data_IF_710908336595
#
_entry.id   IF_710908336595
#
_cell.length_a   1.000
_cell.length_b   1.000
_cell.length_c   1.000
_cell.angle_alpha   90.00
_cell.angle_beta   90.00
_cell.angle_gamma   90.00
#
_symmetry.space_group_name_H-M   'P 1'
#
loop_
_entity.id
_entity.type
_entity.pdbx_description
1 polymer ?
#
# COMPACT_ATOMS: atom_id res chain seq x y z
N UNK A 1 -11.42 7.79 2.53
CA UNK A 1 -11.60 6.23 1.56
C UNK A 1 -10.60 5.38 2.38
N UNK A 2 -10.98 3.93 2.36
CA UNK A 2 -10.14 3.01 2.82
C UNK A 2 -9.94 2.20 1.53
N UNK A 3 -8.52 1.27 1.31
CA UNK A 3 -8.08 0.75 -0.19
C UNK A 3 -7.76 -0.44 0.30
N UNK A 4 -8.11 -1.36 -0.33
CA UNK A 4 -7.54 -2.94 -0.11
C UNK A 4 -7.65 -3.48 -1.03
N UNK A 5 -5.73 -3.77 -1.17
CA UNK A 5 -4.90 -4.62 -2.14
C UNK A 5 -5.05 -5.88 -1.84
N UNK A 6 -5.23 -6.34 -2.58
CA UNK A 6 -5.17 -8.07 -2.78
C UNK A 6 -5.48 -8.54 -3.74
N UNK A 7 -5.41 -9.97 -4.19
CA UNK A 7 -5.78 -10.91 -5.75
C UNK A 7 -6.77 -11.53 -5.72
N UNK A 8 -7.03 -11.55 -4.15
CA UNK A 8 -7.59 -12.89 -3.85
C UNK A 8 -8.88 -13.23 -2.97
N UNK A 9 -8.63 -12.21 -1.91
CA UNK A 9 -9.26 -12.33 -0.40
C UNK A 9 -10.60 -11.40 -1.14
N UNK A 10 -11.93 -11.76 -0.02
CA UNK A 10 -13.08 -10.93 -0.29
C UNK A 10 -12.78 -9.93 0.50
N UNK A 11 -13.08 -8.46 -0.25
CA UNK A 11 -13.09 -7.25 -0.06
C UNK A 11 -13.89 -6.96 0.95
N UNK A 12 -13.19 -6.57 2.59
CA UNK A 12 -14.17 -5.98 3.65
C UNK A 12 -15.14 -5.12 3.26
N UNK A 13 -16.22 -4.75 4.34
CA UNK A 13 -17.16 -4.31 3.92
C UNK A 13 -16.61 -2.86 4.45
N UNK A 14 -17.00 -1.19 3.75
CA UNK A 14 -16.18 -0.13 3.76
C UNK A 14 -14.71 0.23 3.33
N UNK A 15 -14.51 -0.78 2.27
CA UNK A 15 -13.60 -0.54 1.37
C UNK A 15 -13.17 -0.62 -0.12
N UNK A 16 -12.14 0.13 -0.95
CA UNK A 16 -12.42 0.18 -1.91
C UNK A 16 -11.27 -1.34 -2.44
N UNK A 17 -11.36 -1.51 -3.57
CA UNK A 17 -10.78 -2.45 -3.67
C UNK A 17 -9.73 -2.55 -4.92
N UNK A 18 -8.28 -2.96 -4.54
CA UNK A 18 -7.19 -2.82 -6.17
C UNK A 18 -6.64 -4.05 -6.10
N UNK A 19 -6.44 -4.93 -6.93
CA UNK A 19 -6.31 -6.08 -7.25
C UNK A 19 -4.41 -6.37 -7.45
N UNK A 20 -4.14 -5.11 -8.07
CA UNK A 20 -2.87 -5.56 -8.97
C UNK A 20 -2.28 -3.98 -8.41
N UNK A 21 -0.64 -4.08 -8.64
CA UNK A 21 0.49 -3.13 -8.47
C UNK A 21 -0.57 -1.96 -9.47
N UNK A 22 -0.70 -2.32 -10.67
CA UNK A 22 -1.03 -1.13 -11.63
C UNK A 22 -2.13 -0.64 -11.60
N UNK A 23 -3.53 -1.05 -10.79
CA UNK A 23 -4.31 -0.74 -10.87
C UNK A 23 -4.11 0.22 -9.39
N UNK A 24 -3.34 -0.31 -8.31
CA UNK A 24 -2.98 0.57 -6.79
C UNK A 24 -2.06 1.97 -7.74
N UNK A 25 -1.44 1.88 -8.42
CA UNK A 25 -0.95 3.06 -9.26
C UNK A 25 -2.22 4.20 -9.78
N UNK A 26 -3.04 3.44 -10.51
CA UNK A 26 -3.92 4.05 -10.87
C UNK A 26 -4.71 4.98 -10.08
N UNK A 27 -5.03 4.23 -9.15
CA UNK A 27 -5.91 4.91 -8.21
C UNK A 27 -5.26 5.83 -7.32
N UNK A 28 -3.95 6.23 -6.47
CA UNK A 28 -3.52 7.19 -6.30
C UNK A 28 -3.23 8.16 -7.65
N UNK A 29 -2.66 7.76 -8.37
CA UNK A 29 -3.32 8.82 -9.59
C UNK A 29 -4.39 9.62 -9.76
N UNK A 30 -5.31 8.58 -9.55
CA UNK A 30 -6.91 9.88 -9.90
C UNK A 30 -7.41 10.33 -8.50
N UNK A 31 -7.28 9.72 -7.67
CA UNK A 31 -8.07 10.09 -6.27
C UNK A 31 -7.09 10.60 -5.35
N UNK A 32 -5.95 10.37 -5.25
CA UNK A 32 -4.88 10.71 -4.34
C UNK A 32 -4.97 9.64 -3.18
N UNK A 33 -4.17 9.57 -2.16
CA UNK A 33 -3.97 9.07 -0.71
C UNK A 33 -5.29 8.30 0.21
N UNK A 34 -5.43 7.61 -0.09
CA UNK A 34 -6.93 7.03 0.52
C UNK A 34 -6.38 7.31 2.34
N UNK A 35 -7.28 7.26 3.04
CA UNK A 35 -6.91 7.32 4.44
C UNK A 35 -6.35 6.30 5.49
N UNK A 36 -6.76 5.08 4.80
CA UNK A 36 -6.30 3.91 5.26
C UNK A 36 -5.60 3.14 4.10
N UNK A 37 -4.96 2.27 4.06
CA UNK A 37 -4.97 1.12 3.48
C UNK A 37 -4.53 0.21 4.03
N UNK A 38 -4.94 -0.79 3.30
CA UNK A 38 -4.59 -2.87 4.22
C UNK A 38 -3.91 -3.35 2.90
N UNK A 39 -2.11 -3.85 2.83
CA UNK A 39 -1.89 -4.19 1.92
C UNK A 39 -2.01 -5.87 2.06
N UNK A 40 -1.52 -6.24 1.17
CA UNK A 40 -1.06 -7.86 0.96
C UNK A 40 0.47 -7.47 0.18
N UNK A 41 1.13 -8.79 0.30
CA UNK A 41 2.52 -8.97 -0.49
C UNK A 41 2.32 -9.24 -1.88
N UNK A 42 1.29 -10.59 -1.70
CA UNK A 42 1.51 -11.55 -3.10
C UNK A 42 0.35 -11.41 -3.61
N UNK A 43 0.49 -10.47 -4.87
CA UNK A 43 -0.87 -10.51 -5.68
C UNK A 43 -0.75 -11.72 -7.11
N UNK A 44 0.16 -12.60 -6.96
CA UNK A 44 -0.09 -12.91 -7.95
C UNK A 44 0.48 -12.99 -9.06
N UNK A 45 1.26 -11.78 -9.47
CA UNK A 45 1.89 -11.26 -10.46
C UNK A 45 3.47 -11.23 -10.43
N UNK A 46 4.50 -10.19 -11.19
CA UNK A 46 5.24 -9.72 -11.09
C UNK A 46 5.71 -8.69 -10.31
N UNK A 47 5.08 -7.95 -9.82
CA UNK A 47 4.89 -6.79 -8.77
C UNK A 47 4.30 -7.24 -7.52
N UNK A 48 4.68 -6.86 -6.62
CA UNK A 48 4.46 -7.24 -5.22
C UNK A 48 3.38 -6.43 -4.21
N UNK A 49 3.14 -6.56 -3.43
CA UNK A 49 2.51 -5.16 -2.64
C UNK A 49 3.81 -4.46 -2.03
N UNK A 50 4.94 -4.95 -1.76
CA UNK A 50 6.56 -4.25 -1.54
C UNK A 50 6.57 -3.26 -2.70
N UNK A 51 6.20 -3.59 -4.22
CA UNK A 51 6.07 -2.52 -5.37
C UNK A 51 5.25 -1.23 -4.48
N UNK A 52 4.17 -2.02 -4.50
CA UNK A 52 3.10 -1.09 -3.94
C UNK A 52 3.30 0.15 -3.48
N UNK A 53 4.09 -0.65 -1.44
CA UNK A 53 4.67 0.03 -1.10
C UNK A 53 5.62 1.31 -1.31
N UNK A 54 6.81 1.08 -2.36
CA UNK A 54 7.79 1.56 -3.35
C UNK A 54 7.14 2.85 -3.71
N UNK A 55 6.25 2.38 -4.00
CA UNK A 55 5.41 3.27 -5.02
C UNK A 55 5.06 4.58 -4.17
N UNK A 56 3.87 3.90 -2.94
CA UNK A 56 3.45 4.72 -1.78
C UNK A 56 4.50 5.92 -1.47
N UNK A 57 5.72 5.03 -0.84
CA UNK A 57 6.84 6.09 -0.69
C UNK A 57 7.20 7.21 -1.40
N UNK A 58 7.72 6.94 -2.92
CA UNK A 58 7.79 7.91 -4.10
C UNK A 58 6.69 9.08 -4.35
N UNK A 59 5.41 8.29 -3.69
CA UNK A 59 4.27 9.45 -4.15
C UNK A 59 3.87 10.33 -3.08
N UNK A 60 4.73 10.21 -1.87
CA UNK A 60 4.34 10.71 -0.83
C UNK A 60 5.99 11.67 -0.52
N UNK A 61 6.97 11.22 -1.04
CA UNK A 61 8.24 12.14 -0.98
C UNK A 61 7.90 13.13 -1.98
N UNK A 62 7.72 12.96 -3.17
CA UNK A 62 7.57 13.70 -4.04
C UNK A 62 6.39 14.87 -3.99
N UNK A 63 5.50 14.35 -3.26
CA UNK A 63 4.31 15.68 -2.88
C UNK A 63 4.40 15.80 -1.36
N UNK A 64 5.67 15.84 -0.44
CA UNK A 64 5.55 16.07 1.10
C UNK A 64 4.53 16.00 1.13
N UNK A 65 3.32 14.78 1.06
CA UNK A 65 2.64 13.84 2.24
C UNK A 65 2.68 12.96 3.11
N UNK A 66 2.44 13.26 4.59
CA UNK A 66 2.39 11.81 5.45
C UNK A 66 2.03 10.61 5.02
N UNK A 67 2.71 9.21 5.33
CA UNK A 67 1.62 8.17 4.96
C UNK A 67 0.40 8.39 5.44
N UNK A 68 -0.66 7.30 4.64
CA UNK A 68 -1.89 7.37 4.98
C UNK A 68 -1.81 6.15 6.14
N UNK A 69 -2.50 6.18 7.28
CA UNK A 69 -2.33 4.74 8.30
C UNK A 69 -2.71 3.26 7.44
N UNK A 70 -2.08 2.28 8.00
CA UNK A 70 -1.85 1.17 6.64
C UNK A 70 -1.69 0.01 8.18
N UNK A 71 -2.46 -1.79 7.66
CA UNK A 71 -1.79 -2.44 8.10
C UNK A 71 -1.74 -3.57 6.57
N UNK A 72 -1.05 -4.81 7.15
CA UNK A 72 -0.21 -5.84 6.47
C UNK A 72 -1.10 -6.91 6.57
N UNK A 73 -2.00 -6.89 5.93
CA UNK A 73 -2.65 -8.10 6.02
C UNK A 73 -2.07 -10.01 5.67
N UNK A 74 -0.64 -9.99 4.73
CA UNK A 74 -0.22 -11.06 4.31
C UNK A 74 -0.32 -12.21 4.82
N UNK A 75 -0.11 -13.61 4.54
CA UNK A 75 0.27 -14.49 5.19
C UNK A 75 1.84 -15.06 5.09
N UNK A 76 2.45 -14.14 4.20
CA UNK A 76 4.17 -14.06 4.04
C UNK A 76 3.94 -13.67 4.99
N UNK A 77 5.24 -13.97 5.65
CA UNK A 77 6.11 -12.93 6.84
C UNK A 77 7.22 -12.22 6.32
N UNK A 78 7.76 -12.88 5.76
CA UNK A 78 8.67 -11.90 5.21
C UNK A 78 8.58 -10.71 4.32
N UNK A 79 7.60 -11.04 3.65
CA UNK A 79 7.01 -10.07 2.76
C UNK A 79 6.15 -8.66 3.52
N UNK A 80 5.39 -9.51 4.83
CA UNK A 80 5.04 -8.42 5.74
C UNK A 80 6.08 -7.75 5.93
N UNK A 81 7.12 -8.25 6.84
CA UNK A 81 7.54 -7.30 7.55
C UNK A 81 8.72 -6.69 6.73
N UNK A 82 8.72 -6.71 5.10
CA UNK A 82 9.62 -5.89 4.37
C UNK A 82 8.41 -4.91 4.34
N UNK A 83 7.39 -4.85 4.00
CA UNK A 83 6.57 -3.67 3.82
C UNK A 83 6.26 -3.17 5.12
N UNK A 84 6.31 -3.49 6.32
CA UNK A 84 6.35 -2.67 7.63
C UNK A 84 7.28 -1.91 7.63
N UNK A 85 8.48 -2.73 7.68
CA UNK A 85 10.16 -2.08 7.45
C UNK A 85 10.26 -0.71 6.82
N UNK A 86 9.75 -1.01 5.38
CA UNK A 86 9.83 0.01 4.40
C UNK A 86 9.06 1.35 4.79
N UNK A 87 7.79 0.98 5.51
CA UNK A 87 6.95 2.08 5.65
C UNK A 87 6.89 2.87 7.13
N UNK A 88 7.89 2.03 8.40
CA UNK A 88 7.87 2.45 9.46
C UNK A 88 9.11 3.53 8.87
N UNK A 89 10.13 3.23 8.46
CA UNK A 89 11.17 3.68 8.63
C UNK A 89 10.87 5.32 7.39
N UNK A 90 10.32 5.01 6.65
CA UNK A 90 9.94 6.46 6.07
C UNK A 90 9.13 7.06 7.18
N UNK A 91 8.32 6.61 7.97
CA UNK A 91 7.28 7.58 8.89
C UNK A 91 8.19 8.38 9.81
N UNK A 92 9.54 7.37 9.74
CA UNK A 92 10.31 7.67 11.03
C UNK A 92 11.34 9.22 10.65
N UNK A 93 11.97 9.02 9.16
CA UNK A 93 12.51 10.29 8.76
C UNK A 93 12.29 10.97 7.91
N UNK A 94 10.90 11.29 8.07
CA UNK A 94 10.35 12.57 7.33
C UNK A 94 9.96 13.33 8.06
N UNK A 95 10.01 14.40 7.54
CA UNK A 95 9.85 15.98 8.17
C UNK A 95 9.26 16.69 8.12
N UNK A 96 7.81 16.58 7.09
CA UNK A 96 6.67 17.19 7.15
C UNK A 96 5.45 16.55 7.18
#
# INVERSE_FOLDING_TARGET
>A
MNLYLDDLRPTPEGFERVYSYEEFVAYLQRYGLPDFISFDHDLGEEFSGYDCAKYLVDYCLDRQLPLPKFVVHSQNPVGKANIEQLLANFKKNIEF
#
